data_IF_169478717366
#
_entry.id   IF_169478717366
#
_cell.length_a   1.000
_cell.length_b   1.000
_cell.length_c   1.000
_cell.angle_alpha   90.00
_cell.angle_beta   90.00
_cell.angle_gamma   90.00
#
_symmetry.space_group_name_H-M   'P 1'
#
loop_
_entity.id
_entity.type
_entity.pdbx_description
1 polymer ?
2 polymer ?
3 water ?
#
# COMPACT_ATOMS: atom_id res chain seq x y z
N UNK A 1 -21.24 -12.20 -13.56
CA UNK A 1 -20.55 -12.50 -12.27
C UNK A 1 -21.29 -11.87 -11.10
N UNK A 2 -21.13 -12.45 -9.92
CA UNK A 2 -21.79 -11.92 -8.73
C UNK A 2 -20.90 -10.84 -8.14
N UNK A 3 -21.45 -9.64 -7.97
CA UNK A 3 -20.69 -8.53 -7.42
C UNK A 3 -20.90 -8.41 -5.92
N UNK A 4 -19.80 -8.38 -5.17
CA UNK A 4 -19.84 -8.26 -3.72
C UNK A 4 -19.49 -6.80 -3.40
N UNK A 5 -20.41 -6.10 -2.76
CA UNK A 5 -20.20 -4.70 -2.45
C UNK A 5 -20.03 -4.36 -0.98
N UNK A 6 -18.86 -3.83 -0.66
CA UNK A 6 -18.55 -3.38 0.69
C UNK A 6 -18.53 -1.87 0.53
N UNK A 7 -19.65 -1.23 0.85
CA UNK A 7 -19.80 0.21 0.69
C UNK A 7 -18.80 1.05 1.47
N UNK A 8 -18.24 0.51 2.55
CA UNK A 8 -17.30 1.27 3.36
C UNK A 8 -15.84 0.82 3.21
N UNK A 9 -15.01 1.68 2.62
CA UNK A 9 -13.61 1.36 2.46
C UNK A 9 -12.92 1.49 3.81
N UNK A 10 -13.37 2.47 4.59
CA UNK A 10 -12.82 2.69 5.92
C UNK A 10 -13.94 2.92 6.92
N UNK A 11 -13.68 2.58 8.17
CA UNK A 11 -14.62 2.76 9.26
C UNK A 11 -13.80 3.09 10.50
N UNK A 12 -14.20 4.13 11.23
CA UNK A 12 -13.48 4.52 12.43
C UNK A 12 -14.07 3.84 13.67
N UNK A 13 -13.22 3.53 14.64
CA UNK A 13 -13.69 2.86 15.85
C UNK A 13 -12.69 3.07 16.98
N UNK A 14 -13.01 2.52 18.15
CA UNK A 14 -12.14 2.64 19.32
C UNK A 14 -12.08 1.30 20.05
N UNK A 15 -10.95 1.04 20.71
CA UNK A 15 -10.80 -0.20 21.45
C UNK A 15 -11.91 -0.31 22.47
N UNK A 16 -12.63 -1.43 22.45
CA UNK A 16 -13.74 -1.62 23.38
C UNK A 16 -15.10 -1.48 22.71
N UNK A 17 -15.17 -0.69 21.65
CA UNK A 17 -16.43 -0.49 20.95
C UNK A 17 -16.77 -1.70 20.08
N UNK A 18 -17.96 -1.66 19.49
CA UNK A 18 -18.42 -2.72 18.61
C UNK A 18 -18.62 -2.10 17.24
N UNK A 19 -18.29 -2.84 16.19
CA UNK A 19 -18.44 -2.32 14.84
C UNK A 19 -19.04 -3.37 13.89
N UNK A 20 -19.82 -2.91 12.94
CA UNK A 20 -20.45 -3.80 11.96
C UNK A 20 -20.06 -3.39 10.54
N UNK A 21 -19.47 -4.34 9.81
CA UNK A 21 -19.06 -4.12 8.43
C UNK A 21 -20.07 -4.74 7.50
N UNK A 22 -20.58 -3.95 6.55
CA UNK A 22 -21.58 -4.39 5.59
C UNK A 22 -21.01 -4.97 4.28
N UNK A 23 -21.77 -5.87 3.66
CA UNK A 23 -21.40 -6.50 2.40
C UNK A 23 -22.67 -6.99 1.73
N UNK A 24 -22.85 -6.63 0.46
CA UNK A 24 -24.05 -7.05 -0.25
C UNK A 24 -23.71 -7.73 -1.56
N UNK A 25 -24.36 -8.86 -1.80
CA UNK A 25 -24.14 -9.63 -3.02
C UNK A 25 -25.19 -9.19 -4.04
N UNK A 26 -24.80 -9.09 -5.31
CA UNK A 26 -25.72 -8.65 -6.36
C UNK A 26 -26.87 -9.62 -6.65
N UNK A 27 -26.78 -10.83 -6.11
CA UNK A 27 -27.84 -11.82 -6.26
C UNK A 27 -27.86 -12.74 -5.05
N UNK A 28 -28.96 -13.46 -4.86
CA UNK A 28 -29.10 -14.34 -3.71
C UNK A 28 -28.08 -15.47 -3.70
N UNK A 29 -27.31 -15.58 -2.61
CA UNK A 29 -26.32 -16.63 -2.47
C UNK A 29 -26.54 -17.42 -1.19
N UNK A 30 -27.74 -17.29 -0.62
CA UNK A 30 -28.06 -17.99 0.62
C UNK A 30 -27.11 -17.62 1.75
N UNK A 31 -26.50 -18.63 2.36
CA UNK A 31 -25.55 -18.41 3.45
C UNK A 31 -24.13 -18.76 3.00
N UNK A 32 -23.92 -18.86 1.70
CA UNK A 32 -22.61 -19.24 1.20
C UNK A 32 -21.64 -18.07 1.06
N UNK A 33 -21.27 -17.48 2.20
CA UNK A 33 -20.34 -16.36 2.20
C UNK A 33 -19.32 -16.52 3.34
N UNK A 34 -18.13 -16.01 3.13
CA UNK A 34 -17.09 -16.10 4.14
C UNK A 34 -16.50 -14.71 4.35
N UNK A 35 -15.86 -14.51 5.51
CA UNK A 35 -15.20 -13.26 5.85
C UNK A 35 -13.74 -13.56 6.17
N UNK A 36 -12.84 -12.74 5.64
CA UNK A 36 -11.41 -12.91 5.88
C UNK A 36 -10.83 -11.62 6.46
N UNK A 37 -9.79 -11.77 7.26
CA UNK A 37 -9.10 -10.64 7.88
C UNK A 37 -7.68 -10.58 7.35
N UNK A 38 -7.20 -9.38 7.03
CA UNK A 38 -5.84 -9.28 6.53
C UNK A 38 -5.09 -8.08 7.09
N UNK A 39 -3.87 -8.33 7.56
CA UNK A 39 -3.01 -7.27 8.10
C UNK A 39 -1.91 -7.02 7.07
N UNK A 40 -1.44 -5.77 6.96
CA UNK A 40 -0.39 -5.40 6.01
C UNK A 40 0.76 -6.41 5.90
N UNK A 41 1.07 -6.80 4.66
CA UNK A 41 2.14 -7.74 4.41
C UNK A 41 1.84 -9.20 4.66
N UNK A 42 0.66 -9.50 5.19
CA UNK A 42 0.30 -10.89 5.46
C UNK A 42 -0.84 -11.37 4.57
N UNK A 43 -1.03 -12.69 4.53
CA UNK A 43 -2.09 -13.28 3.72
C UNK A 43 -3.39 -13.17 4.48
N UNK A 44 -4.53 -13.34 3.79
CA UNK A 44 -5.82 -13.25 4.48
C UNK A 44 -5.93 -14.39 5.49
N UNK A 45 -6.81 -14.24 6.46
CA UNK A 45 -7.03 -15.26 7.49
C UNK A 45 -8.52 -15.50 7.58
N UNK A 46 -8.93 -16.75 7.50
CA UNK A 46 -10.34 -17.11 7.56
C UNK A 46 -10.95 -16.80 8.93
N UNK A 47 -12.05 -16.06 8.94
CA UNK A 47 -12.72 -15.71 10.20
C UNK A 47 -14.10 -16.36 10.31
N UNK A 48 -14.93 -16.13 9.29
CA UNK A 48 -16.29 -16.64 9.25
C UNK A 48 -16.59 -17.42 7.97
N UNK A 49 -17.40 -18.48 8.10
CA UNK A 49 -17.83 -19.26 6.94
C UNK A 49 -19.34 -19.51 7.05
N UNK A 50 -19.98 -19.88 5.94
CA UNK A 50 -21.42 -20.09 5.90
C UNK A 50 -22.15 -18.94 6.60
N UNK A 51 -21.68 -17.72 6.32
CA UNK A 51 -22.29 -16.49 6.84
C UNK A 51 -22.21 -16.22 8.35
N UNK A 52 -22.26 -17.26 9.18
CA UNK A 52 -22.24 -17.03 10.62
C UNK A 52 -21.44 -17.98 11.51
N UNK A 53 -20.67 -18.89 10.91
CA UNK A 53 -19.86 -19.81 11.72
C UNK A 53 -18.42 -19.32 11.82
N UNK A 54 -17.84 -19.37 13.02
CA UNK A 54 -16.45 -18.95 13.21
C UNK A 54 -15.53 -20.14 13.02
N UNK A 55 -14.39 -19.92 12.37
CA UNK A 55 -13.43 -21.00 12.17
C UNK A 55 -12.84 -21.31 13.54
N UNK A 56 -12.18 -22.45 13.67
CA UNK A 56 -11.58 -22.82 14.94
C UNK A 56 -10.47 -21.86 15.34
N UNK A 57 -10.51 -21.43 16.59
CA UNK A 57 -9.49 -20.52 17.09
C UNK A 57 -9.88 -19.05 17.08
N UNK A 58 -10.78 -18.68 16.18
CA UNK A 58 -11.23 -17.30 16.05
C UNK A 58 -11.93 -16.82 17.33
N UNK A 59 -11.63 -15.58 17.75
CA UNK A 59 -12.22 -14.98 18.96
C UNK A 59 -13.75 -14.90 18.87
N UNK A 60 -14.41 -15.12 20.00
CA UNK A 60 -15.87 -15.09 20.06
C UNK A 60 -16.46 -13.70 19.85
N UNK A 61 -15.61 -12.67 19.80
CA UNK A 61 -16.11 -11.32 19.58
C UNK A 61 -16.44 -11.10 18.10
N UNK A 62 -16.02 -12.04 17.26
CA UNK A 62 -16.28 -11.97 15.83
C UNK A 62 -17.55 -12.77 15.54
N UNK A 63 -18.55 -12.10 14.97
CA UNK A 63 -19.80 -12.79 14.64
C UNK A 63 -20.26 -12.34 13.26
N UNK A 64 -20.88 -13.25 12.53
CA UNK A 64 -21.37 -12.90 11.21
C UNK A 64 -22.86 -13.10 11.16
N UNK A 65 -23.55 -12.39 10.28
CA UNK A 65 -25.00 -12.53 10.17
C UNK A 65 -25.46 -12.20 8.76
N UNK A 66 -26.72 -12.52 8.47
CA UNK A 66 -27.28 -12.26 7.17
C UNK A 66 -27.49 -13.51 6.34
N UNK A 67 -28.43 -13.43 5.41
CA UNK A 67 -28.74 -14.54 4.54
C UNK A 67 -29.35 -13.94 3.27
N UNK A 68 -28.99 -14.49 2.12
CA UNK A 68 -29.53 -13.97 0.88
C UNK A 68 -28.58 -13.03 0.15
N UNK A 69 -28.72 -11.72 0.40
CA UNK A 69 -27.87 -10.73 -0.26
C UNK A 69 -27.14 -9.79 0.70
N UNK A 70 -27.73 -9.51 1.85
CA UNK A 70 -27.14 -8.60 2.84
C UNK A 70 -26.44 -9.33 3.97
N UNK A 71 -25.15 -9.04 4.17
CA UNK A 71 -24.40 -9.69 5.23
C UNK A 71 -23.65 -8.71 6.13
N UNK A 72 -23.31 -9.17 7.33
CA UNK A 72 -22.61 -8.32 8.29
C UNK A 72 -21.58 -9.05 9.13
N UNK A 73 -20.40 -8.44 9.26
CA UNK A 73 -19.37 -8.99 10.11
C UNK A 73 -19.36 -8.00 11.28
N UNK A 74 -19.62 -8.49 12.48
CA UNK A 74 -19.65 -7.62 13.63
C UNK A 74 -18.55 -7.98 14.62
N UNK A 75 -17.82 -6.97 15.07
CA UNK A 75 -16.74 -7.17 16.03
C UNK A 75 -17.11 -6.44 17.31
N UNK A 76 -17.18 -7.19 18.40
CA UNK A 76 -17.53 -6.64 19.70
C UNK A 76 -16.27 -6.49 20.53
N UNK A 77 -16.22 -5.46 21.37
CA UNK A 77 -15.06 -5.24 22.23
C UNK A 77 -13.79 -5.20 21.38
N UNK A 78 -13.84 -4.44 20.28
CA UNK A 78 -12.71 -4.31 19.38
C UNK A 78 -11.37 -4.17 20.10
N UNK A 79 -10.40 -4.99 19.70
CA UNK A 79 -9.07 -4.96 20.28
C UNK A 79 -8.07 -4.41 19.27
N UNK A 80 -6.93 -3.93 19.76
CA UNK A 80 -5.91 -3.37 18.88
C UNK A 80 -5.50 -4.37 17.81
N UNK A 81 -5.53 -5.65 18.15
CA UNK A 81 -5.15 -6.70 17.23
C UNK A 81 -6.16 -6.86 16.09
N UNK A 82 -7.36 -6.31 16.30
CA UNK A 82 -8.44 -6.37 15.32
C UNK A 82 -8.34 -5.27 14.27
N UNK A 83 -7.36 -4.38 14.43
CA UNK A 83 -7.19 -3.31 13.46
C UNK A 83 -6.57 -3.89 12.20
N UNK A 84 -7.37 -4.02 11.15
CA UNK A 84 -6.91 -4.59 9.89
C UNK A 84 -7.99 -4.40 8.82
N UNK A 85 -7.86 -5.11 7.71
CA UNK A 85 -8.84 -5.01 6.63
C UNK A 85 -9.67 -6.29 6.58
N UNK A 86 -10.96 -6.15 6.30
CA UNK A 86 -11.85 -7.29 6.25
C UNK A 86 -12.54 -7.40 4.89
N UNK A 87 -12.52 -8.60 4.32
CA UNK A 87 -13.14 -8.85 3.02
C UNK A 87 -14.20 -9.94 3.10
N UNK A 88 -15.31 -9.75 2.37
CA UNK A 88 -16.35 -10.77 2.31
C UNK A 88 -16.16 -11.47 0.97
N UNK A 89 -16.66 -12.69 0.87
CA UNK A 89 -16.52 -13.48 -0.36
C UNK A 89 -17.69 -14.43 -0.53
N UNK A 90 -18.20 -14.55 -1.75
CA UNK A 90 -19.26 -15.52 -2.01
C UNK A 90 -18.51 -16.69 -2.63
N UNK A 91 -18.79 -17.91 -2.17
CA UNK A 91 -18.16 -19.07 -2.78
C UNK A 91 -19.27 -20.01 -3.20
N UNK A 92 -20.38 -19.40 -3.62
CA UNK A 92 -21.55 -20.12 -4.08
C UNK A 92 -21.36 -20.62 -5.52
N UNK A 93 -20.91 -19.73 -6.41
CA UNK A 93 -20.71 -20.10 -7.81
C UNK A 93 -19.58 -19.34 -8.50
N UNK A 94 -18.98 -19.99 -9.49
CA UNK A 94 -17.88 -19.41 -10.27
C UNK A 94 -18.37 -18.30 -11.19
N UNK A 95 -17.57 -17.23 -11.34
CA UNK A 95 -16.28 -17.10 -10.68
C UNK A 95 -16.49 -16.64 -9.24
N UNK A 96 -15.70 -17.19 -8.32
CA UNK A 96 -15.81 -16.78 -6.93
C UNK A 96 -15.40 -15.32 -6.92
N UNK A 97 -16.09 -14.49 -6.14
CA UNK A 97 -15.76 -13.07 -6.09
C UNK A 97 -15.63 -12.54 -4.67
N UNK A 98 -14.81 -11.49 -4.52
CA UNK A 98 -14.57 -10.88 -3.22
C UNK A 98 -15.08 -9.44 -3.17
N UNK A 99 -15.27 -8.95 -1.95
CA UNK A 99 -15.69 -7.58 -1.76
C UNK A 99 -14.41 -6.76 -1.84
N UNK A 100 -14.54 -5.44 -1.95
CA UNK A 100 -13.36 -4.58 -2.07
C UNK A 100 -12.60 -4.36 -0.77
N UNK A 101 -13.15 -4.86 0.34
CA UNK A 101 -12.47 -4.70 1.63
C UNK A 101 -12.85 -3.46 2.43
N UNK A 102 -12.84 -3.60 3.76
CA UNK A 102 -13.16 -2.50 4.66
C UNK A 102 -12.06 -2.44 5.70
N UNK A 103 -11.41 -1.28 5.78
CA UNK A 103 -10.31 -1.05 6.71
C UNK A 103 -10.77 -0.46 8.05
N UNK A 104 -10.30 -1.06 9.14
CA UNK A 104 -10.63 -0.60 10.50
C UNK A 104 -9.51 0.30 11.03
N UNK A 105 -9.83 1.55 11.34
CA UNK A 105 -8.84 2.47 11.85
C UNK A 105 -9.32 3.18 13.13
N UNK A 106 -8.36 3.58 13.96
CA UNK A 106 -8.65 4.24 15.22
C UNK A 106 -9.20 5.66 15.14
N UNK A 107 -10.27 5.90 15.88
CA UNK A 107 -10.90 7.20 15.94
C UNK A 107 -10.03 8.09 16.84
N UNK A 108 -10.01 9.38 16.54
CA UNK A 108 -9.23 10.33 17.33
C UNK A 108 -9.74 11.73 16.99
N UNK A 109 -9.30 12.73 17.75
CA UNK A 109 -9.76 14.10 17.51
C UNK A 109 -9.14 14.69 16.25
N UNK A 110 -9.96 15.42 15.49
CA UNK A 110 -9.51 16.04 14.26
C UNK A 110 -8.23 16.85 14.46
N UNK A 111 -7.33 16.79 13.49
CA UNK A 111 -6.07 17.51 13.56
C UNK A 111 -5.72 18.12 12.21
N UNK A 112 -5.37 19.41 12.22
CA UNK A 112 -5.00 20.12 11.01
C UNK A 112 -3.62 19.70 10.54
N UNK A 113 -3.40 19.61 9.22
CA UNK A 113 -2.09 19.20 8.75
C UNK A 113 -1.05 20.31 8.86
N UNK A 114 0.20 19.92 9.13
CA UNK A 114 1.33 20.85 9.19
C UNK A 114 1.92 20.74 7.80
N UNK A 115 1.91 21.84 7.05
CA UNK A 115 2.41 21.84 5.69
C UNK A 115 3.78 22.48 5.48
N UNK A 116 4.65 21.76 4.78
CA UNK A 116 5.98 22.27 4.47
C UNK A 116 6.23 22.09 2.98
N UNK A 117 6.88 23.07 2.36
CA UNK A 117 7.17 22.98 0.94
C UNK A 117 8.67 23.12 0.73
N UNK A 118 9.20 22.41 -0.26
CA UNK A 118 10.62 22.42 -0.53
C UNK A 118 10.91 22.59 -2.01
N UNK A 119 11.93 23.39 -2.34
CA UNK A 119 12.30 23.62 -3.74
C UNK A 119 13.23 22.52 -4.23
N UNK A 120 13.36 22.39 -5.55
CA UNK A 120 14.27 21.34 -6.03
C UNK A 120 15.68 21.69 -5.57
N UNK A 121 16.46 20.67 -5.28
CA UNK A 121 17.82 20.87 -4.81
C UNK A 121 18.80 21.22 -5.94
N UNK A 122 19.90 21.87 -5.57
CA UNK A 122 20.94 22.23 -6.54
C UNK A 122 21.42 20.94 -7.21
N UNK A 123 21.49 19.88 -6.41
CA UNK A 123 21.93 18.57 -6.91
C UNK A 123 21.03 18.09 -8.06
N UNK A 124 19.73 18.09 -7.84
CA UNK A 124 18.81 17.63 -8.89
C UNK A 124 18.79 18.55 -10.12
N UNK A 125 18.86 19.86 -9.89
CA UNK A 125 18.86 20.80 -11.01
C UNK A 125 20.06 20.53 -11.92
N UNK A 126 21.20 20.21 -11.32
CA UNK A 126 22.41 19.92 -12.10
C UNK A 126 22.19 18.72 -13.01
N UNK A 127 21.33 17.81 -12.57
CA UNK A 127 21.03 16.63 -13.37
C UNK A 127 19.85 16.87 -14.32
N UNK A 128 19.49 18.14 -14.50
CA UNK A 128 18.41 18.50 -15.42
C UNK A 128 16.98 18.30 -14.96
N UNK A 129 16.79 18.08 -13.66
CA UNK A 129 15.45 17.87 -13.14
C UNK A 129 15.08 18.86 -12.05
N UNK A 130 13.80 18.86 -11.68
CA UNK A 130 13.33 19.76 -10.64
C UNK A 130 12.04 19.25 -9.99
N UNK A 131 12.17 18.70 -8.79
CA UNK A 131 11.00 18.20 -8.07
C UNK A 131 10.68 19.19 -6.94
N UNK A 132 9.42 19.62 -6.86
CA UNK A 132 9.00 20.52 -5.79
C UNK A 132 8.22 19.61 -4.86
N UNK A 133 8.58 19.61 -3.57
CA UNK A 133 7.92 18.73 -2.63
C UNK A 133 7.12 19.41 -1.53
N UNK A 134 6.01 18.79 -1.20
CA UNK A 134 5.12 19.31 -0.18
C UNK A 134 4.77 18.19 0.79
N UNK A 135 5.00 18.44 2.08
CA UNK A 135 4.66 17.48 3.13
C UNK A 135 3.45 18.02 3.88
N UNK A 136 2.44 17.17 4.08
CA UNK A 136 1.24 17.52 4.84
C UNK A 136 1.27 16.50 5.97
N UNK A 137 1.82 16.89 7.12
CA UNK A 137 1.97 15.95 8.23
C UNK A 137 1.03 15.98 9.43
N UNK A 138 0.83 14.78 9.98
CA UNK A 138 0.03 14.54 11.17
C UNK A 138 -1.37 15.17 11.22
N UNK A 139 -2.22 14.80 10.28
CA UNK A 139 -3.58 15.32 10.24
C UNK A 139 -4.60 14.20 10.47
N UNK A 140 -5.86 14.58 10.68
CA UNK A 140 -6.94 13.63 10.89
C UNK A 140 -8.26 14.36 10.76
N UNK A 141 -9.24 13.75 10.06
CA UNK A 141 -9.26 12.45 9.38
C UNK A 141 -8.30 12.34 8.19
N UNK A 142 -8.23 11.14 7.61
CA UNK A 142 -7.33 10.87 6.49
C UNK A 142 -7.62 11.62 5.19
N UNK A 143 -8.89 11.86 4.90
CA UNK A 143 -9.25 12.55 3.66
C UNK A 143 -8.68 13.95 3.59
N UNK A 144 -7.93 14.21 2.52
CA UNK A 144 -7.30 15.49 2.31
C UNK A 144 -7.11 15.70 0.82
N UNK A 145 -7.01 16.96 0.41
CA UNK A 145 -6.80 17.26 -1.00
C UNK A 145 -5.71 18.29 -1.20
N UNK A 146 -4.80 18.00 -2.12
CA UNK A 146 -3.72 18.93 -2.39
C UNK A 146 -3.72 19.41 -3.84
N UNK A 147 -3.40 20.68 -4.02
CA UNK A 147 -3.34 21.29 -5.34
C UNK A 147 -2.03 22.02 -5.54
N UNK A 148 -1.46 21.89 -6.73
CA UNK A 148 -0.23 22.59 -7.06
C UNK A 148 -0.58 23.73 -8.01
N UNK A 149 0.07 24.88 -7.81
CA UNK A 149 -0.15 26.02 -8.67
C UNK A 149 1.20 26.64 -9.02
N UNK A 150 1.38 26.93 -10.30
CA UNK A 150 2.60 27.53 -10.81
C UNK A 150 2.19 28.91 -11.34
N UNK A 151 2.78 29.96 -10.78
CA UNK A 151 2.45 31.31 -11.21
C UNK A 151 0.95 31.55 -11.19
N UNK A 152 0.26 31.04 -10.17
CA UNK A 152 -1.17 31.24 -10.06
C UNK A 152 -2.08 30.24 -10.73
N UNK A 153 -1.55 29.43 -11.65
CA UNK A 153 -2.35 28.44 -12.36
C UNK A 153 -2.18 27.04 -11.79
N UNK A 154 -3.28 26.30 -11.64
CA UNK A 154 -3.18 24.94 -11.13
C UNK A 154 -2.46 24.04 -12.14
N UNK A 155 -1.64 23.13 -11.62
CA UNK A 155 -0.86 22.19 -12.43
C UNK A 155 -1.21 20.76 -12.00
N UNK A 156 -1.51 19.89 -12.97
CA UNK A 156 -1.87 18.51 -12.64
C UNK A 156 -0.96 17.41 -13.21
N UNK A 157 -0.30 17.68 -14.33
CA UNK A 157 0.61 16.69 -14.92
C UNK A 157 1.95 16.76 -14.21
N UNK A 158 2.54 15.61 -13.89
CA UNK A 158 3.83 15.60 -13.21
C UNK A 158 3.72 15.49 -11.69
N UNK A 159 2.51 15.30 -11.20
CA UNK A 159 2.29 15.19 -9.76
C UNK A 159 2.16 13.74 -9.31
N UNK A 160 2.88 13.39 -8.25
CA UNK A 160 2.87 12.04 -7.70
C UNK A 160 2.66 12.16 -6.18
N UNK A 161 1.70 11.41 -5.66
CA UNK A 161 1.38 11.45 -4.23
C UNK A 161 1.66 10.15 -3.48
N UNK A 162 1.89 10.27 -2.19
CA UNK A 162 2.13 9.12 -1.32
C UNK A 162 1.52 9.39 0.05
N UNK A 163 0.78 8.42 0.57
CA UNK A 163 0.10 8.52 1.86
C UNK A 163 0.61 7.47 2.84
N UNK A 164 0.78 7.84 4.10
CA UNK A 164 1.21 6.86 5.09
C UNK A 164 -0.05 6.22 5.66
N UNK A 165 0.13 5.12 6.40
CA UNK A 165 -0.99 4.46 7.04
C UNK A 165 -1.12 5.13 8.39
N UNK A 166 -2.25 4.94 9.06
CA UNK A 166 -2.44 5.55 10.36
C UNK A 166 -1.23 5.31 11.27
N UNK A 167 -0.71 6.38 11.86
CA UNK A 167 0.44 6.24 12.74
C UNK A 167 0.05 5.46 13.99
N UNK A 168 0.94 4.55 14.42
CA UNK A 168 0.66 3.72 15.58
C UNK A 168 0.75 4.46 16.90
N UNK A 169 1.39 5.63 16.89
CA UNK A 169 1.54 6.43 18.11
C UNK A 169 0.48 7.51 18.32
N UNK A 170 0.17 8.29 17.29
CA UNK A 170 -0.82 9.36 17.44
C UNK A 170 -2.07 9.21 16.58
N UNK A 171 -2.20 8.09 15.88
CA UNK A 171 -3.36 7.83 15.04
C UNK A 171 -3.61 8.87 13.95
N UNK A 172 -2.57 9.61 13.59
CA UNK A 172 -2.70 10.62 12.54
C UNK A 172 -2.22 10.05 11.22
N UNK A 173 -2.42 10.82 10.17
CA UNK A 173 -2.02 10.44 8.83
C UNK A 173 -1.11 11.54 8.28
N UNK A 174 -0.27 11.19 7.32
CA UNK A 174 0.62 12.14 6.67
C UNK A 174 0.62 11.88 5.17
N UNK A 175 0.98 12.90 4.41
CA UNK A 175 1.00 12.80 2.96
C UNK A 175 2.15 13.59 2.38
N UNK A 176 2.63 13.11 1.24
CA UNK A 176 3.71 13.76 0.53
C UNK A 176 3.24 13.95 -0.90
N UNK A 177 3.47 15.14 -1.44
CA UNK A 177 3.08 15.43 -2.82
C UNK A 177 4.32 16.00 -3.53
N UNK A 178 4.61 15.45 -4.70
CA UNK A 178 5.78 15.88 -5.45
C UNK A 178 5.44 16.26 -6.89
N UNK A 179 5.82 17.46 -7.27
CA UNK A 179 5.60 17.95 -8.63
C UNK A 179 6.96 17.91 -9.30
N UNK A 180 7.10 17.07 -10.33
CA UNK A 180 8.37 16.95 -11.02
C UNK A 180 8.32 17.58 -12.40
N UNK A 181 9.25 18.50 -12.63
CA UNK A 181 9.34 19.17 -13.91
C UNK A 181 10.76 19.02 -14.41
N UNK A 182 10.96 19.52 -15.62
CA UNK A 182 12.26 19.53 -16.26
C UNK A 182 12.94 20.75 -15.63
N UNK A 183 14.27 20.82 -15.68
CA UNK A 183 14.96 21.97 -15.12
C UNK A 183 14.52 23.22 -15.88
N UNK A 184 14.54 23.16 -17.20
CA UNK A 184 14.13 24.29 -18.01
C UNK A 184 12.69 24.72 -17.68
N UNK A 185 11.80 23.75 -17.50
CA UNK A 185 10.42 24.06 -17.18
C UNK A 185 10.34 24.83 -15.85
N UNK A 186 11.05 24.33 -14.85
CA UNK A 186 11.07 24.96 -13.54
C UNK A 186 11.59 26.39 -13.57
N UNK A 187 12.61 26.65 -14.38
CA UNK A 187 13.20 27.99 -14.46
C UNK A 187 12.41 28.96 -15.33
N UNK A 188 11.32 28.47 -15.90
CA UNK A 188 10.47 29.25 -16.78
C UNK A 188 9.39 29.99 -15.99
N UNK A 189 9.19 29.56 -14.75
CA UNK A 189 8.17 30.16 -13.88
C UNK A 189 8.81 30.70 -12.61
N UNK A 190 8.03 31.45 -11.82
CA UNK A 190 8.57 32.04 -10.60
C UNK A 190 7.86 31.68 -9.29
N UNK A 191 6.54 31.58 -9.34
CA UNK A 191 5.78 31.27 -8.14
C UNK A 191 5.32 29.81 -8.05
N UNK A 192 5.62 29.16 -6.94
CA UNK A 192 5.22 27.77 -6.73
C UNK A 192 4.43 27.65 -5.44
N UNK A 193 3.30 26.97 -5.51
CA UNK A 193 2.44 26.84 -4.35
C UNK A 193 1.83 25.47 -4.11
N UNK A 194 1.73 25.11 -2.84
CA UNK A 194 1.12 23.87 -2.42
C UNK A 194 -0.10 24.33 -1.63
N UNK A 195 -1.27 23.80 -1.98
CA UNK A 195 -2.52 24.14 -1.31
C UNK A 195 -3.25 22.90 -0.84
N UNK A 196 -3.59 22.87 0.44
CA UNK A 196 -4.27 21.72 0.99
C UNK A 196 -5.60 22.11 1.61
N UNK A 197 -6.64 21.31 1.33
CA UNK A 197 -7.95 21.55 1.89
C UNK A 197 -8.27 20.37 2.78
N UNK A 198 -8.58 20.64 4.04
CA UNK A 198 -8.86 19.58 5.00
C UNK A 198 -10.11 19.95 5.81
N UNK A 199 -10.76 18.94 6.38
CA UNK A 199 -11.96 19.12 7.18
C UNK A 199 -11.76 20.13 8.31
N UNK A 200 -10.55 20.19 8.85
CA UNK A 200 -10.23 21.10 9.95
C UNK A 200 -10.32 22.58 9.63
N UNK A 201 -10.32 22.95 8.36
CA UNK A 201 -10.42 24.36 8.01
C UNK A 201 -11.26 24.63 6.77
N UNK A 202 -12.03 25.70 6.82
CA UNK A 202 -12.88 26.11 5.71
C UNK A 202 -12.06 26.70 4.58
N UNK A 203 -10.90 27.24 4.93
CA UNK A 203 -10.01 27.82 3.94
C UNK A 203 -8.75 26.96 3.79
N UNK A 204 -8.23 26.85 2.56
CA UNK A 204 -7.03 26.05 2.29
C UNK A 204 -5.79 26.53 3.03
N UNK A 205 -4.89 25.59 3.34
CA UNK A 205 -3.63 25.93 3.98
C UNK A 205 -2.72 26.14 2.78
N UNK A 206 -2.08 27.31 2.70
CA UNK A 206 -1.22 27.64 1.59
C UNK A 206 0.25 27.81 1.95
N UNK A 207 1.12 27.22 1.14
CA UNK A 207 2.57 27.32 1.33
C UNK A 207 3.17 27.62 -0.03
N UNK A 208 3.89 28.73 -0.14
CA UNK A 208 4.49 29.14 -1.40
C UNK A 208 5.92 29.64 -1.26
N UNK A 209 6.53 29.90 -2.42
CA UNK A 209 7.88 30.42 -2.50
C UNK A 209 8.10 30.91 -3.92
N UNK A 210 9.00 31.88 -4.08
CA UNK A 210 9.32 32.41 -5.40
C UNK A 210 10.75 32.01 -5.71
N UNK A 211 10.95 31.47 -6.91
CA UNK A 211 12.28 31.04 -7.33
C UNK A 211 13.31 32.14 -7.12
N UNK A 212 14.46 31.76 -6.59
CA UNK A 212 15.57 32.70 -6.34
C UNK A 212 15.21 33.95 -5.55
N UNK A 213 14.29 33.82 -4.59
CA UNK A 213 13.89 34.96 -3.76
C UNK A 213 13.67 34.57 -2.30
N UNK A 214 14.37 35.25 -1.40
CA UNK A 214 14.25 35.02 0.02
C UNK A 214 14.03 36.34 0.74
N UNK B 1 -2.46 -27.90 11.26
CA UNK B 1 -1.44 -28.80 10.66
C UNK B 1 -1.33 -28.55 9.16
N UNK B 2 -2.45 -28.25 8.52
CA UNK B 2 -2.42 -27.96 7.08
C UNK B 2 -1.51 -26.76 6.86
N UNK B 3 -0.66 -26.83 5.84
CA UNK B 3 0.24 -25.73 5.56
C UNK B 3 0.45 -25.60 4.05
N UNK B 4 0.62 -24.37 3.59
CA UNK B 4 0.83 -24.10 2.17
C UNK B 4 2.06 -23.21 2.02
N UNK B 5 3.16 -23.80 1.60
CA UNK B 5 4.41 -23.06 1.45
C UNK B 5 4.61 -22.62 0.01
N UNK B 6 4.51 -21.32 -0.24
CA UNK B 6 4.68 -20.79 -1.58
C UNK B 6 6.11 -20.41 -1.88
N UNK B 7 6.42 -20.36 -3.17
CA UNK B 7 7.76 -19.99 -3.63
C UNK B 7 8.05 -18.52 -3.39
N UNK B 8 9.33 -18.16 -3.43
CA UNK B 8 9.75 -16.79 -3.19
C UNK B 8 9.37 -15.80 -4.28
N UNK B 9 9.70 -14.54 -4.03
CA UNK B 9 9.40 -13.45 -4.95
C UNK B 9 9.97 -13.65 -6.35
N UNK B 10 9.30 -13.06 -7.35
CA UNK B 10 9.74 -13.18 -8.73
C UNK B 10 9.85 -11.79 -9.36
N UNK B 11 10.93 -11.56 -10.10
CA UNK B 11 11.15 -10.28 -10.75
C UNK B 11 11.54 -10.60 -12.18
N UNK B 12 10.66 -10.29 -13.14
CA UNK B 12 10.92 -10.57 -14.53
C UNK B 12 10.58 -9.39 -15.44
N UNK B 13 10.93 -9.54 -16.71
CA UNK B 13 10.68 -8.50 -17.71
C UNK B 13 9.41 -8.85 -18.48
N UNK B 14 8.73 -7.85 -19.07
CA UNK B 14 7.51 -8.09 -19.83
C UNK B 14 7.70 -9.16 -20.90
N UNK B 15 6.64 -9.94 -21.14
CA UNK B 15 6.70 -10.99 -22.15
C UNK B 15 7.23 -12.30 -21.61
N UNK B 16 7.83 -12.28 -20.42
CA UNK B 16 8.34 -13.52 -19.85
C UNK B 16 7.22 -14.37 -19.29
N UNK B 17 7.58 -15.49 -18.66
CA UNK B 17 6.62 -16.39 -18.05
C UNK B 17 7.20 -16.88 -16.72
N UNK B 18 6.34 -17.06 -15.73
CA UNK B 18 6.78 -17.55 -14.41
C UNK B 18 5.91 -18.73 -14.00
N UNK B 19 6.50 -19.65 -13.23
CA UNK B 19 5.84 -20.84 -12.73
C UNK B 19 5.98 -20.82 -11.19
N UNK B 20 4.91 -20.45 -10.50
CA UNK B 20 4.92 -20.39 -9.04
C UNK B 20 4.44 -21.70 -8.43
N UNK B 21 4.99 -22.04 -7.26
CA UNK B 21 4.64 -23.28 -6.59
C UNK B 21 4.03 -23.09 -5.20
N UNK B 22 3.20 -24.04 -4.81
CA UNK B 22 2.52 -24.01 -3.54
C UNK B 22 2.57 -25.43 -2.99
N UNK B 23 3.51 -25.66 -2.09
CA UNK B 23 3.71 -26.97 -1.48
C UNK B 23 2.77 -27.23 -0.31
N UNK B 24 1.94 -28.26 -0.44
CA UNK B 24 0.99 -28.60 0.62
C UNK B 24 1.53 -29.70 1.54
N UNK B 25 1.28 -29.54 2.83
CA UNK B 25 1.71 -30.54 3.80
C UNK B 25 0.74 -30.51 4.99
N UNK B 26 0.73 -31.58 5.78
CA UNK B 26 -0.15 -31.61 6.93
C UNK B 26 -1.59 -32.01 6.65
N UNK B 27 -1.86 -32.48 5.44
CA UNK B 27 -3.20 -32.94 5.05
C UNK B 27 -3.12 -33.71 3.74
N UNK B 28 -4.21 -34.36 3.35
CA UNK B 28 -4.23 -35.12 2.11
C UNK B 28 -4.46 -34.20 0.91
N UNK B 29 -3.36 -33.85 0.25
CA UNK B 29 -3.35 -32.95 -0.90
C UNK B 29 -4.44 -33.20 -1.94
N UNK B 30 -4.61 -34.45 -2.35
CA UNK B 30 -5.60 -34.78 -3.37
C UNK B 30 -7.08 -34.68 -2.96
N UNK B 31 -7.36 -34.43 -1.68
CA UNK B 31 -8.74 -34.35 -1.23
C UNK B 31 -9.40 -32.97 -1.30
N UNK B 32 -8.63 -31.92 -1.57
CA UNK B 32 -9.22 -30.59 -1.65
C UNK B 32 -8.75 -29.80 -2.85
N UNK B 33 -9.62 -28.95 -3.37
CA UNK B 33 -9.25 -28.12 -4.51
C UNK B 33 -8.28 -27.04 -4.03
N UNK B 34 -7.37 -26.65 -4.90
CA UNK B 34 -6.41 -25.61 -4.58
C UNK B 34 -6.84 -24.41 -5.41
N UNK B 35 -7.05 -23.29 -4.75
CA UNK B 35 -7.46 -22.06 -5.42
C UNK B 35 -6.31 -21.08 -5.49
N UNK B 36 -6.34 -20.20 -6.48
CA UNK B 36 -5.33 -19.16 -6.60
C UNK B 36 -6.02 -17.81 -6.65
N UNK B 37 -5.42 -16.84 -5.98
CA UNK B 37 -5.96 -15.49 -5.90
C UNK B 37 -4.94 -14.41 -6.14
N UNK B 38 -5.33 -13.39 -6.90
CA UNK B 38 -4.44 -12.26 -7.20
C UNK B 38 -4.86 -11.07 -6.34
N UNK B 39 -3.88 -10.33 -5.83
CA UNK B 39 -4.21 -9.15 -5.04
C UNK B 39 -3.37 -7.95 -5.45
N UNK B 40 -4.06 -6.86 -5.75
CA UNK B 40 -3.42 -5.61 -6.16
C UNK B 40 -4.21 -4.51 -5.45
N UNK B 41 -3.61 -3.31 -5.31
CA UNK B 41 -4.31 -2.21 -4.65
C UNK B 41 -5.53 -1.76 -5.45
N UNK B 42 -5.37 -1.70 -6.77
CA UNK B 42 -6.43 -1.25 -7.66
C UNK B 42 -7.55 -2.26 -7.95
N UNK B 43 -7.22 -3.55 -7.98
CA UNK B 43 -8.22 -4.57 -8.29
C UNK B 43 -8.66 -5.43 -7.11
N UNK B 44 -8.06 -5.20 -5.94
CA UNK B 44 -8.39 -5.99 -4.77
C UNK B 44 -8.09 -7.46 -4.99
N UNK B 45 -8.85 -8.33 -4.32
CA UNK B 45 -8.67 -9.77 -4.45
C UNK B 45 -9.49 -10.30 -5.63
N UNK B 46 -8.84 -11.03 -6.52
CA UNK B 46 -9.51 -11.60 -7.69
C UNK B 46 -9.23 -13.08 -7.75
N UNK B 47 -10.30 -13.86 -7.88
CA UNK B 47 -10.18 -15.30 -7.99
C UNK B 47 -9.67 -15.64 -9.39
N UNK B 48 -8.56 -16.38 -9.46
CA UNK B 48 -7.97 -16.78 -10.73
C UNK B 48 -8.56 -18.07 -11.25
N UNK B 49 -8.59 -19.08 -10.39
CA UNK B 49 -9.14 -20.37 -10.78
C UNK B 49 -8.85 -21.41 -9.72
N UNK B 50 -9.26 -22.64 -9.99
CA UNK B 50 -9.05 -23.72 -9.05
C UNK B 50 -8.71 -25.02 -9.77
N UNK B 51 -8.08 -25.92 -9.02
CA UNK B 51 -7.71 -27.22 -9.57
C UNK B 51 -7.92 -28.31 -8.53
N UNK B 52 -8.48 -29.43 -8.98
CA UNK B 52 -8.69 -30.58 -8.10
C UNK B 52 -7.49 -31.47 -8.33
N UNK B 53 -6.58 -31.57 -7.35
CA UNK B 53 -5.37 -32.39 -7.47
C UNK B 53 -5.64 -33.86 -7.81
N UNK B 54 -6.81 -34.35 -7.43
CA UNK B 54 -7.15 -35.73 -7.70
C UNK B 54 -6.97 -36.17 -9.15
N UNK B 55 -7.41 -35.34 -10.10
CA UNK B 55 -7.29 -35.68 -11.51
C UNK B 55 -6.81 -34.52 -12.38
N UNK B 56 -6.53 -33.38 -11.77
CA UNK B 56 -6.06 -32.24 -12.53
C UNK B 56 -7.14 -31.36 -13.17
N UNK B 57 -8.41 -31.66 -12.93
CA UNK B 57 -9.48 -30.84 -13.50
C UNK B 57 -9.33 -29.40 -13.01
N UNK B 58 -9.53 -28.45 -13.92
CA UNK B 58 -9.40 -27.04 -13.58
C UNK B 58 -10.60 -26.19 -13.98
N UNK B 59 -10.76 -25.07 -13.28
CA UNK B 59 -11.83 -24.10 -13.53
C UNK B 59 -11.17 -22.73 -13.48
N UNK B 60 -11.48 -21.88 -14.45
CA UNK B 60 -10.88 -20.55 -14.50
C UNK B 60 -11.85 -19.39 -14.59
N UNK B 61 -11.42 -18.27 -14.01
CA UNK B 61 -12.17 -17.02 -14.07
C UNK B 61 -11.94 -16.61 -15.54
N UNK B 62 -12.98 -16.26 -16.28
CA UNK B 62 -12.77 -15.87 -17.68
C UNK B 62 -11.69 -14.80 -17.81
N UNK B 63 -11.61 -13.91 -16.83
CA UNK B 63 -10.62 -12.83 -16.85
C UNK B 63 -9.17 -13.32 -16.92
N UNK B 64 -8.91 -14.53 -16.43
CA UNK B 64 -7.55 -15.05 -16.43
C UNK B 64 -7.28 -16.19 -17.40
N UNK B 65 -8.28 -16.49 -18.23
CA UNK B 65 -8.14 -17.54 -19.22
C UNK B 65 -7.06 -17.10 -20.20
N UNK B 66 -6.06 -17.94 -20.40
CA UNK B 66 -4.98 -17.60 -21.30
C UNK B 66 -3.81 -16.93 -20.59
N UNK B 67 -4.05 -16.46 -19.37
CA UNK B 67 -3.01 -15.81 -18.59
C UNK B 67 -2.40 -16.80 -17.59
N UNK B 68 -3.26 -17.51 -16.85
CA UNK B 68 -2.78 -18.46 -15.86
C UNK B 68 -3.07 -19.90 -16.26
N UNK B 69 -2.20 -20.81 -15.82
CA UNK B 69 -2.37 -22.23 -16.10
C UNK B 69 -2.05 -22.99 -14.82
N UNK B 70 -3.05 -23.69 -14.29
CA UNK B 70 -2.89 -24.43 -13.04
C UNK B 70 -2.58 -25.90 -13.29
N UNK B 71 -1.64 -26.43 -12.51
CA UNK B 71 -1.26 -27.84 -12.61
C UNK B 71 -0.83 -28.31 -11.23
N UNK B 72 -0.65 -29.62 -11.08
CA UNK B 72 -0.22 -30.18 -9.80
C UNK B 72 0.73 -31.34 -10.02
N UNK B 73 1.46 -31.67 -8.96
CA UNK B 73 2.37 -32.81 -8.95
C UNK B 73 1.90 -33.58 -7.72
N UNK B 74 1.05 -34.59 -7.95
CA UNK B 74 0.49 -35.39 -6.86
C UNK B 74 1.51 -36.02 -5.93
N UNK B 75 2.53 -36.63 -6.51
CA UNK B 75 3.57 -37.30 -5.74
C UNK B 75 4.29 -36.40 -4.74
N UNK B 76 4.48 -35.14 -5.09
CA UNK B 76 5.17 -34.20 -4.22
C UNK B 76 4.20 -33.27 -3.48
N UNK B 77 2.90 -33.53 -3.61
CA UNK B 77 1.88 -32.69 -2.96
C UNK B 77 2.11 -31.22 -3.26
N UNK B 78 2.35 -30.89 -4.51
CA UNK B 78 2.58 -29.51 -4.88
C UNK B 78 1.65 -29.00 -5.99
N UNK B 79 1.22 -27.75 -5.84
CA UNK B 79 0.35 -27.12 -6.83
C UNK B 79 1.19 -26.07 -7.55
N UNK B 80 0.91 -25.85 -8.83
CA UNK B 80 1.65 -24.87 -9.61
C UNK B 80 0.75 -23.94 -10.42
N UNK B 81 1.22 -22.71 -10.61
CA UNK B 81 0.50 -21.75 -11.42
C UNK B 81 1.49 -21.05 -12.32
N UNK B 82 1.26 -21.15 -13.62
CA UNK B 82 2.12 -20.52 -14.60
C UNK B 82 1.40 -19.28 -15.11
N UNK B 83 2.11 -18.17 -15.22
CA UNK B 83 1.53 -16.94 -15.74
C UNK B 83 2.39 -16.57 -16.95
N UNK B 84 1.77 -16.36 -18.10
CA UNK B 84 2.54 -16.05 -19.31
C UNK B 84 2.23 -14.70 -19.95
N UNK B 85 2.98 -14.37 -21.00
CA UNK B 85 2.80 -13.10 -21.71
C UNK B 85 2.67 -11.99 -20.67
N UNK B 86 3.53 -12.04 -19.66
CA UNK B 86 3.50 -11.08 -18.58
C UNK B 86 3.65 -9.63 -18.96
N UNK B 87 2.94 -8.77 -18.23
CA UNK B 87 2.99 -7.33 -18.43
C UNK B 87 2.96 -6.73 -17.03
N UNK B 88 3.19 -5.43 -16.93
CA UNK B 88 3.17 -4.75 -15.64
C UNK B 88 1.85 -4.96 -14.91
N UNK B 89 0.77 -5.20 -15.65
CA UNK B 89 -0.55 -5.42 -15.06
C UNK B 89 -0.62 -6.71 -14.25
N UNK B 90 0.35 -7.59 -14.44
CA UNK B 90 0.40 -8.85 -13.72
C UNK B 90 1.19 -8.72 -12.43
N UNK B 91 1.77 -7.54 -12.21
CA UNK B 91 2.54 -7.31 -10.99
C UNK B 91 1.54 -7.30 -9.83
N UNK B 92 1.75 -8.20 -8.89
CA UNK B 92 0.85 -8.32 -7.74
C UNK B 92 1.35 -9.40 -6.80
N UNK B 93 0.55 -9.69 -5.79
CA UNK B 93 0.86 -10.75 -4.84
C UNK B 93 -0.13 -11.84 -5.19
N UNK B 94 0.36 -13.08 -5.31
CA UNK B 94 -0.48 -14.20 -5.65
C UNK B 94 -0.51 -15.23 -4.53
N UNK B 95 -1.71 -15.58 -4.10
CA UNK B 95 -1.91 -16.55 -3.03
C UNK B 95 -2.54 -17.86 -3.51
N UNK B 96 -2.16 -18.96 -2.87
CA UNK B 96 -2.80 -20.23 -3.13
C UNK B 96 -3.58 -20.43 -1.85
N UNK B 97 -4.67 -21.18 -1.91
CA UNK B 97 -5.48 -21.40 -0.74
C UNK B 97 -6.23 -22.69 -0.91
N UNK B 98 -6.41 -23.41 0.19
CA UNK B 98 -7.11 -24.67 0.18
C UNK B 98 -8.60 -24.36 0.24
N UNK B 99 -9.36 -24.96 -0.67
CA UNK B 99 -10.78 -24.73 -0.69
C UNK B 99 -11.57 -25.81 0.01
N UNK B 100 -12.60 -25.41 0.73
CA UNK B 100 -13.49 -26.33 1.42
C UNK B 100 -14.84 -26.08 0.74
N UNK B 101 -15.52 -27.14 0.32
CA UNK B 101 -16.80 -27.00 -0.36
C UNK B 101 -17.77 -26.08 0.39
N UNK B 102 -17.87 -26.27 1.71
CA UNK B 102 -18.77 -25.45 2.51
C UNK B 102 -18.08 -24.51 3.47
N UNK B 103 -16.78 -24.72 3.70
CA UNK B 103 -16.05 -23.90 4.63
C UNK B 103 -15.15 -22.81 4.01
N UNK B 104 -15.29 -22.58 2.70
CA UNK B 104 -14.49 -21.54 2.05
C UNK B 104 -12.98 -21.82 1.97
N UNK B 105 -12.18 -20.76 2.00
CA UNK B 105 -10.73 -20.90 1.92
C UNK B 105 -10.17 -20.91 3.35
N UNK B 106 -10.09 -22.09 3.96
CA UNK B 106 -9.64 -22.15 5.34
C UNK B 106 -8.15 -21.94 5.60
N UNK B 107 -7.31 -22.35 4.65
CA UNK B 107 -5.86 -22.14 4.81
C UNK B 107 -5.31 -21.45 3.56
N UNK B 108 -4.44 -20.47 3.77
CA UNK B 108 -3.83 -19.69 2.70
C UNK B 108 -2.31 -19.81 2.70
N UNK B 109 -1.71 -19.62 1.53
CA UNK B 109 -0.26 -19.64 1.45
C UNK B 109 0.19 -18.26 1.90
N UNK B 110 1.49 -18.04 2.08
CA UNK B 110 1.98 -16.74 2.52
C UNK B 110 2.01 -15.74 1.37
N UNK B 111 1.83 -16.24 0.15
CA UNK B 111 1.83 -15.36 -1.00
C UNK B 111 3.20 -15.21 -1.66
N UNK B 112 3.20 -15.08 -2.98
CA UNK B 112 4.42 -14.90 -3.76
C UNK B 112 4.27 -13.57 -4.51
N UNK B 113 5.22 -12.67 -4.34
CA UNK B 113 5.16 -11.37 -5.00
C UNK B 113 5.77 -11.42 -6.40
N UNK B 114 5.02 -10.96 -7.40
CA UNK B 114 5.52 -10.94 -8.77
C UNK B 114 5.66 -9.50 -9.23
N UNK B 115 6.85 -9.18 -9.73
CA UNK B 115 7.11 -7.84 -10.26
C UNK B 115 7.51 -8.03 -11.72
N UNK B 116 6.77 -7.39 -12.62
CA UNK B 116 7.09 -7.45 -14.04
C UNK B 116 7.46 -6.02 -14.42
N UNK B 117 8.71 -5.81 -14.81
CA UNK B 117 9.19 -4.48 -15.17
C UNK B 117 10.27 -4.47 -16.27
N UNK B 118 10.37 -3.34 -16.98
CA UNK B 118 11.35 -3.18 -18.05
C UNK B 118 12.60 -2.52 -17.46
N UNK B 119 12.49 -2.12 -16.19
CA UNK B 119 13.58 -1.46 -15.49
C UNK B 119 14.73 -2.40 -15.14
N UNK B 120 15.89 -1.81 -14.86
CA UNK B 120 17.09 -2.57 -14.48
C UNK B 120 17.52 -2.06 -13.11
N UNK B 121 18.28 -2.87 -12.38
CA UNK B 121 18.76 -2.48 -11.06
C UNK B 121 19.46 -1.13 -11.13
N UNK B 122 19.02 -0.19 -10.29
CA UNK B 122 19.60 1.15 -10.28
C UNK B 122 19.59 1.77 -8.88
N UNK B 123 20.71 2.36 -8.49
CA UNK B 123 20.80 3.01 -7.18
C UNK B 123 20.01 4.31 -7.28
N UNK B 124 19.52 4.83 -6.15
CA UNK B 124 18.75 6.08 -6.19
C UNK B 124 19.60 7.33 -6.17
N UNK B 125 19.01 8.45 -6.59
CA UNK B 125 19.67 9.74 -6.50
C UNK B 125 19.08 10.22 -5.18
N UNK B 126 19.91 10.71 -4.27
CA UNK B 126 19.42 11.18 -2.98
C UNK B 126 19.54 12.69 -2.90
N UNK B 127 18.39 13.35 -2.88
CA UNK B 127 18.34 14.81 -2.86
C UNK B 127 17.87 15.38 -1.54
N UNK B 128 18.55 16.44 -1.05
CA UNK B 128 18.18 17.06 0.22
C UNK B 128 16.95 17.95 0.06
N UNK B 129 16.10 17.95 1.08
CA UNK B 129 14.91 18.77 1.08
C UNK B 129 15.07 19.75 2.25
N UNK B 130 15.53 20.96 1.93
CA UNK B 130 15.71 21.97 2.97
C UNK B 130 14.62 23.01 2.80
N UNK B 131 13.97 23.40 3.89
CA UNK B 131 12.92 24.39 3.74
C UNK B 131 13.40 25.61 2.95
N UNK B 132 12.48 26.21 2.21
CA UNK B 132 12.80 27.38 1.42
C UNK B 132 13.44 28.44 2.30
N UNK B 133 14.57 28.97 1.85
CA UNK B 133 15.32 29.99 2.57
C UNK B 133 15.73 29.57 3.99
N UNK B 134 15.67 28.27 4.25
CA UNK B 134 16.03 27.75 5.56
C UNK B 134 15.19 28.33 6.69
N UNK B 135 14.01 28.84 6.35
CA UNK B 135 13.09 29.45 7.31
C UNK B 135 12.27 28.41 8.06
N UNK B 136 11.59 28.89 9.08
CA UNK B 136 10.68 28.08 9.87
C UNK B 136 9.89 29.11 10.67
N UNK B 137 8.79 28.68 11.27
CA UNK B 137 7.98 29.61 12.05
C UNK B 137 7.96 29.26 13.54
N UNK B 138 7.40 28.11 13.88
CA UNK B 138 7.34 27.73 15.29
C UNK B 138 8.68 27.36 15.90
N UNK B 139 8.64 26.55 16.93
CA UNK B 139 9.85 26.11 17.61
C UNK B 139 10.41 24.86 16.94
N UNK B 140 9.80 24.48 15.81
CA UNK B 140 10.23 23.30 15.06
C UNK B 140 10.46 23.62 13.59
N UNK B 141 11.24 22.77 12.93
CA UNK B 141 11.53 22.92 11.52
C UNK B 141 11.48 21.52 10.93
N UNK B 142 10.93 21.39 9.73
CA UNK B 142 10.84 20.10 9.08
C UNK B 142 11.79 20.07 7.88
N UNK B 143 12.53 18.97 7.78
CA UNK B 143 13.47 18.78 6.69
C UNK B 143 13.01 17.50 6.01
N UNK B 144 13.58 17.23 4.84
CA UNK B 144 13.18 16.04 4.12
C UNK B 144 14.31 15.48 3.30
N UNK B 145 14.05 14.31 2.73
CA UNK B 145 15.01 13.61 1.92
C UNK B 145 14.21 13.00 0.77
N UNK B 146 14.65 13.24 -0.46
CA UNK B 146 13.98 12.69 -1.64
C UNK B 146 14.86 11.60 -2.27
N UNK B 147 14.37 10.36 -2.23
CA UNK B 147 15.12 9.23 -2.80
C UNK B 147 14.44 8.91 -4.12
N UNK B 148 15.03 9.43 -5.20
CA UNK B 148 14.46 9.31 -6.53
C UNK B 148 15.13 8.41 -7.57
N UNK B 149 14.30 7.62 -8.23
CA UNK B 149 14.77 6.76 -9.30
C UNK B 149 15.59 5.52 -8.97
N UNK B 150 15.03 4.63 -8.16
CA UNK B 150 15.74 3.41 -7.82
C UNK B 150 14.92 2.18 -8.19
N UNK B 151 15.60 1.05 -8.33
CA UNK B 151 14.94 -0.21 -8.66
C UNK B 151 15.92 -1.34 -8.34
N UNK B 152 15.45 -2.40 -7.66
CA UNK B 152 14.06 -2.54 -7.21
C UNK B 152 13.95 -2.07 -5.76
N UNK B 153 12.82 -2.37 -5.14
CA UNK B 153 12.64 -2.02 -3.73
C UNK B 153 13.41 -3.10 -2.97
N UNK B 154 13.79 -2.82 -1.72
CA UNK B 154 13.52 -1.56 -1.02
C UNK B 154 14.79 -0.78 -0.78
N UNK B 155 14.66 0.29 0.00
CA UNK B 155 15.77 1.12 0.42
C UNK B 155 15.57 1.24 1.93
N UNK B 156 16.64 1.52 2.65
CA UNK B 156 16.54 1.69 4.10
C UNK B 156 16.97 3.13 4.36
N UNK B 157 16.23 3.83 5.21
CA UNK B 157 16.55 5.22 5.47
C UNK B 157 16.48 5.59 6.94
N UNK B 158 17.49 6.31 7.39
CA UNK B 158 17.55 6.76 8.77
C UNK B 158 18.01 8.20 8.79
N UNK B 159 17.78 8.87 9.91
CA UNK B 159 18.20 10.25 10.07
C UNK B 159 19.26 10.32 11.17
N UNK B 160 20.42 10.89 10.83
CA UNK B 160 21.55 11.00 11.75
C UNK B 160 21.87 9.63 12.33
N UNK B 161 22.01 8.65 11.44
CA UNK B 161 22.32 7.29 11.81
C UNK B 161 21.30 6.72 12.80
N UNK B 162 20.06 7.15 12.68
CA UNK B 162 19.01 6.66 13.55
C UNK B 162 18.86 7.39 14.88
N UNK B 163 19.77 8.31 15.19
CA UNK B 163 19.69 9.04 16.46
C UNK B 163 18.43 9.91 16.51
N UNK B 164 17.91 10.24 15.33
CA UNK B 164 16.67 11.01 15.24
C UNK B 164 15.60 10.01 14.79
N UNK B 165 14.77 9.55 15.73
CA UNK B 165 13.73 8.58 15.40
C UNK B 165 12.35 9.17 15.59
N UNK B 166 12.22 10.07 16.55
CA UNK B 166 10.94 10.72 16.80
C UNK B 166 10.77 11.82 15.77
N UNK B 167 9.52 12.10 15.39
CA UNK B 167 9.26 13.15 14.43
C UNK B 167 9.63 12.78 13.00
N UNK B 168 9.79 11.48 12.75
CA UNK B 168 10.13 11.01 11.40
C UNK B 168 8.94 10.32 10.71
N UNK B 169 8.80 10.59 9.42
CA UNK B 169 7.74 10.00 8.60
C UNK B 169 8.38 9.61 7.28
N UNK B 170 8.37 8.32 6.94
CA UNK B 170 8.93 7.91 5.66
C UNK B 170 7.74 7.42 4.83
N UNK B 171 7.50 8.08 3.71
CA UNK B 171 6.37 7.75 2.85
C UNK B 171 6.58 6.54 1.94
N UNK B 172 5.50 5.78 1.69
CA UNK B 172 5.58 4.59 0.83
C UNK B 172 6.13 4.94 -0.55
N UNK B 173 6.99 4.08 -1.07
CA UNK B 173 7.58 4.32 -2.39
C UNK B 173 6.47 4.33 -3.44
N UNK B 174 6.66 5.13 -4.47
CA UNK B 174 5.70 5.22 -5.55
C UNK B 174 6.42 4.93 -6.84
N UNK B 175 5.78 4.15 -7.71
CA UNK B 175 6.38 3.78 -8.99
C UNK B 175 6.17 4.94 -9.96
N UNK B 176 7.17 5.18 -10.80
CA UNK B 176 7.10 6.25 -11.77
C UNK B 176 8.04 5.96 -12.93
N UNK B 177 7.46 5.69 -14.10
CA UNK B 177 8.22 5.39 -15.29
C UNK B 177 9.25 4.31 -15.00
N UNK B 178 8.77 3.17 -14.50
CA UNK B 178 9.60 2.02 -14.18
C UNK B 178 10.43 2.11 -12.93
N UNK B 179 10.68 3.31 -12.42
CA UNK B 179 11.51 3.41 -11.21
C UNK B 179 10.72 3.88 -9.99
N UNK B 180 11.24 3.57 -8.81
CA UNK B 180 10.60 3.97 -7.56
C UNK B 180 11.15 5.29 -7.05
N UNK B 181 10.31 6.02 -6.33
CA UNK B 181 10.68 7.28 -5.70
C UNK B 181 10.02 7.29 -4.31
N UNK B 182 10.78 7.74 -3.32
CA UNK B 182 10.31 7.78 -1.95
C UNK B 182 10.82 9.05 -1.28
N UNK B 183 10.13 9.50 -0.24
CA UNK B 183 10.58 10.67 0.49
C UNK B 183 10.41 10.43 1.98
N UNK B 184 11.18 11.16 2.78
CA UNK B 184 11.10 11.01 4.22
C UNK B 184 11.16 12.39 4.87
N UNK B 185 10.34 12.56 5.91
CA UNK B 185 10.25 13.81 6.63
C UNK B 185 10.81 13.65 8.04
N UNK B 186 11.45 14.70 8.54
CA UNK B 186 11.99 14.71 9.90
C UNK B 186 11.79 16.10 10.47
N UNK B 187 11.22 16.16 11.66
CA UNK B 187 10.95 17.42 12.33
C UNK B 187 11.79 17.50 13.60
N UNK B 188 12.53 18.60 13.77
CA UNK B 188 13.35 18.79 14.97
C UNK B 188 13.09 20.19 15.50
N UNK B 189 13.65 20.49 16.66
CA UNK B 189 13.47 21.82 17.25
C UNK B 189 14.29 22.78 16.39
N UNK B 190 13.85 24.04 16.30
CA UNK B 190 14.57 25.02 15.50
C UNK B 190 15.95 25.28 16.09
N UNK B 191 16.14 24.90 17.35
CA UNK B 191 17.42 25.09 18.02
C UNK B 191 18.37 23.96 17.65
N UNK B 192 17.87 23.00 16.89
CA UNK B 192 18.67 21.85 16.46
C UNK B 192 19.28 22.09 15.08
N UNK B 193 18.48 22.66 14.18
CA UNK B 193 18.92 22.93 12.82
C UNK B 193 18.63 24.40 12.50
N UNK B 194 19.51 25.06 11.72
CA UNK B 194 20.74 24.56 11.11
C UNK B 194 21.98 24.56 12.03
N UNK B 195 21.76 24.83 13.32
CA UNK B 195 22.86 24.86 14.30
C UNK B 195 23.65 23.55 14.27
N UNK B 196 22.92 22.43 14.27
CA UNK B 196 23.55 21.12 14.23
C UNK B 196 23.30 20.52 12.85
N UNK B 197 24.08 19.51 12.49
CA UNK B 197 23.91 18.89 11.19
C UNK B 197 22.84 17.80 11.20
N UNK B 198 22.06 17.74 10.12
CA UNK B 198 21.03 16.73 9.96
C UNK B 198 21.39 16.05 8.65
N UNK B 199 21.52 14.74 8.70
CA UNK B 199 21.90 13.96 7.53
C UNK B 199 20.94 12.80 7.29
N UNK B 200 20.68 12.54 6.01
CA UNK B 200 19.81 11.46 5.58
C UNK B 200 20.72 10.32 5.13
N UNK B 201 20.59 9.14 5.75
CA UNK B 201 21.43 8.00 5.36
C UNK B 201 20.58 7.02 4.58
N UNK B 202 20.96 6.77 3.33
CA UNK B 202 20.17 5.89 2.46
C UNK B 202 20.92 4.72 1.83
N UNK B 203 20.41 3.51 2.07
CA UNK B 203 21.03 2.32 1.51
C UNK B 203 20.09 1.60 0.57
N UNK B 204 20.66 1.12 -0.55
CA UNK B 204 19.90 0.38 -1.54
C UNK B 204 20.68 -0.92 -1.75
N UNK B 205 20.40 -1.95 -0.92
CA UNK B 205 21.05 -3.26 -1.00
C UNK B 205 21.24 -3.81 -2.40
N UNK B 206 20.15 -3.84 -3.17
CA UNK B 206 20.19 -4.37 -4.53
C UNK B 206 21.35 -3.84 -5.39
N UNK B 207 21.78 -2.60 -5.16
CA UNK B 207 22.88 -2.04 -5.94
C UNK B 207 24.13 -1.84 -5.08
N UNK B 208 24.08 -2.33 -3.85
CA UNK B 208 25.18 -2.24 -2.90
C UNK B 208 25.64 -0.82 -2.59
N UNK B 209 24.70 0.13 -2.68
CA UNK B 209 25.03 1.53 -2.41
C UNK B 209 24.57 2.01 -1.05
N UNK B 210 25.32 2.94 -0.48
CA UNK B 210 25.01 3.56 0.80
C UNK B 210 25.41 5.02 0.64
N UNK B 211 24.47 5.92 0.89
CA UNK B 211 24.75 7.34 0.73
C UNK B 211 24.25 8.18 1.91
N UNK B 212 25.04 9.20 2.27
CA UNK B 212 24.68 10.11 3.35
C UNK B 212 24.57 11.48 2.71
N UNK B 213 23.45 12.15 2.95
CA UNK B 213 23.24 13.47 2.38
C UNK B 213 22.90 14.47 3.48
N UNK B 214 23.80 15.44 3.66
CA UNK B 214 23.59 16.47 4.67
C UNK B 214 22.58 17.50 4.18
N UNK B 215 21.68 17.92 5.05
CA UNK B 215 20.66 18.92 4.71
C UNK B 215 21.25 20.27 5.08
N UNK B 216 21.59 21.05 4.06
CA UNK B 216 22.21 22.35 4.26
C UNK B 216 21.25 23.52 4.07
N UNK B 217 21.36 24.54 4.93
CA UNK B 217 20.48 25.69 4.77
C UNK B 217 21.08 26.42 3.56
N UNK B 218 20.24 26.98 2.71
CA UNK B 218 20.76 27.66 1.52
C UNK B 218 19.99 28.92 1.17
N UNK B 219 20.64 29.77 0.39
CA UNK B 219 20.03 31.01 -0.07
C UNK B 219 19.96 30.91 -1.58
N UNK B 220 19.32 31.87 -2.28
CA UNK B 220 19.26 31.77 -3.74
C UNK B 220 20.64 31.68 -4.42
#
# INVERSE_FOLDING_TARGET
>A
DIVMTQSQKFMSTSVGDRVSISCKASQNVGNIIAWYQQKPGQSPKALIYLASYRYSGVPDRFTGSGSGTDFTLTISNVQSEDLAEYFCQQYSSFPLTFGAGTKLELKRADAAPTVSIFPPSSEQLTSGGASVVCFLNNFYPKDINVKWKIDGSERQNGVLNSWTDQDSKDSTYSMSSTLTLTKDEYERHNSYTCEATHKTSTSPIVKSFNRNEC
>B
QAYLQESGAELVRPGASVKMSCKASGYRFTSYNMHWVKQTPRQGLEWIGAIYPGNGDTSYNQKFKGKATLTVDKSSSTAYMQLSSLTSEDSAVYFCARGRLSLGFDYWGQGSTLTVSSAKTTAPSVYPLAPVCGDTTGSSVTLGCLVKGYFPEPVTLTWNSGSLSSGVHTFPAVLQSDLYTLSSSVTVTSSTWPSQSITCNVAHPASSTKVDKKIEPRGP
#
